data_IF_038633277611
#
_entry.id   IF_038633277611
#
_cell.length_a   1.000
_cell.length_b   1.000
_cell.length_c   1.000
_cell.angle_alpha   90.00
_cell.angle_beta   90.00
_cell.angle_gamma   90.00
#
_symmetry.space_group_name_H-M   'P 1'
#
loop_
_entity.id
_entity.type
_entity.pdbx_description
1 polymer ?
#
# COMPACT_ATOMS: atom_id res chain seq x y z
N UNK A 1 0.49 13.25 0.26
CA UNK A 1 -0.35 12.30 -1.21
C UNK A 1 0.45 11.05 -0.97
N UNK A 2 -0.07 9.59 -0.87
CA UNK A 2 0.49 8.61 -1.68
C UNK A 2 0.58 8.67 -3.19
N UNK A 3 2.13 8.15 -3.52
CA UNK A 3 2.64 8.36 -5.05
C UNK A 3 2.79 7.54 -5.96
N UNK A 4 2.57 6.78 -6.55
CA UNK A 4 2.52 5.45 -7.54
C UNK A 4 3.76 5.18 -7.45
N UNK A 5 4.29 3.80 -6.73
CA UNK A 5 4.84 3.25 -6.82
C UNK A 5 5.26 2.15 -7.71
N UNK A 6 6.59 2.32 -8.51
CA UNK A 6 6.14 1.53 -9.81
C UNK A 6 7.92 1.25 -10.23
N UNK A 7 8.24 0.17 -10.37
CA UNK A 7 9.75 -0.48 -11.39
C UNK A 7 9.25 -1.04 -13.07
N UNK A 8 10.11 -0.54 -13.19
CA UNK A 8 10.60 -0.75 -15.19
C UNK A 8 11.74 -1.69 -15.11
N UNK A 9 11.00 -3.00 -15.57
CA UNK A 9 11.66 -3.90 -16.53
C UNK A 9 11.59 -4.16 -17.55
N UNK A 10 12.48 -4.32 -18.43
CA UNK A 10 12.48 -4.56 -20.48
C UNK A 10 10.81 -3.77 -20.91
N UNK A 11 11.03 -2.56 -20.20
CA UNK A 11 9.18 -1.60 -21.15
C UNK A 11 8.23 -2.07 -20.45
N UNK A 12 8.34 -2.88 -19.23
CA UNK A 12 6.80 -3.53 -18.22
C UNK A 12 6.78 -2.79 -17.71
N UNK A 13 5.58 -2.18 -16.75
CA UNK A 13 5.59 -1.17 -15.68
C UNK A 13 4.94 -2.39 -14.59
N UNK A 14 5.69 -2.67 -13.13
CA UNK A 14 5.34 -3.63 -12.68
C UNK A 14 4.89 -2.31 -11.13
N UNK A 15 3.76 -2.20 -10.88
CA UNK A 15 3.12 -1.14 -9.58
C UNK A 15 3.38 -2.09 -8.67
N UNK A 16 3.70 -1.80 -7.24
CA UNK A 16 4.19 -2.18 -5.94
C UNK A 16 2.72 -1.34 -5.30
N UNK A 17 1.65 -2.50 -5.00
CA UNK A 17 0.66 -1.78 -3.84
C UNK A 17 1.20 -2.78 -2.50
N UNK A 18 0.08 -2.00 -1.39
CA UNK A 18 0.39 -2.64 0.01
C UNK A 18 -0.78 -2.85 0.87
N UNK A 19 -0.87 -3.19 1.66
CA UNK A 19 -2.23 -3.97 2.22
C UNK A 19 -2.66 -2.52 2.80
N UNK A 20 -3.97 -2.32 2.63
CA UNK A 20 -4.54 -1.19 2.96
C UNK A 20 -4.42 -0.51 4.68
N UNK A 21 -4.79 -1.51 5.46
CA UNK A 21 -4.27 -1.50 6.93
C UNK A 21 -3.07 -0.56 7.32
N UNK A 22 -2.19 -1.23 7.06
CA UNK A 22 -0.81 -0.67 6.74
C UNK A 22 -0.32 0.43 6.18
N UNK A 23 -1.35 0.52 5.17
CA UNK A 23 -0.90 1.81 4.20
C UNK A 23 -1.06 3.48 5.00
N UNK A 24 -2.80 2.89 5.91
CA UNK A 24 -3.82 3.96 6.14
C UNK A 24 -2.38 4.24 7.88
N UNK A 25 -2.15 3.59 7.97
CA UNK A 25 -0.83 4.07 9.20
C UNK A 25 0.27 4.30 9.03
N UNK A 26 1.09 4.16 8.02
CA UNK A 26 2.07 4.58 7.49
C UNK A 26 1.79 6.20 6.89
N UNK A 27 0.87 6.35 5.92
CA UNK A 27 0.42 7.60 5.22
C UNK A 27 0.10 8.85 6.99
N UNK A 28 -0.13 8.46 8.04
CA UNK A 28 -0.76 9.30 8.91
C UNK A 28 0.54 9.35 10.15
N UNK A 29 1.50 8.50 10.04
CA UNK A 29 3.23 9.09 10.69
C UNK A 29 3.79 10.07 9.64
N UNK A 30 3.62 9.58 8.49
CA UNK A 30 3.84 11.30 7.60
C UNK A 30 3.64 11.84 7.19
N UNK A 31 1.81 12.10 7.67
CA UNK A 31 1.86 13.18 7.57
C UNK A 31 2.06 14.63 8.42
N UNK A 32 2.50 14.23 9.30
CA UNK A 32 3.08 15.04 10.72
C UNK A 32 2.01 15.90 11.46
N UNK A 33 0.80 15.09 11.73
CA UNK A 33 -0.14 15.66 11.97
C UNK A 33 -0.49 15.28 13.62
N UNK A 34 -0.90 16.20 14.13
CA UNK A 34 -1.26 16.46 15.54
C UNK A 34 -3.08 15.94 15.84
N UNK A 35 -3.54 15.63 15.11
CA UNK A 35 -5.44 14.95 15.09
C UNK A 35 -4.98 13.78 15.93
N UNK A 36 -5.76 13.05 15.77
CA UNK A 36 -5.82 10.97 15.97
C UNK A 36 -6.18 10.99 14.78
N UNK A 37 -5.85 9.95 14.67
CA UNK A 37 -5.89 8.70 13.64
C UNK A 37 -6.95 8.34 12.92
N UNK A 38 -8.25 8.29 14.19
CA UNK A 38 -9.46 8.44 13.12
C UNK A 38 -10.04 10.05 12.89
N UNK A 39 -9.89 10.88 13.57
CA UNK A 39 -10.00 11.83 13.02
C UNK A 39 -9.39 12.05 11.08
N UNK A 40 -8.37 11.96 11.49
CA UNK A 40 -7.45 11.95 10.40
C UNK A 40 -7.71 10.77 9.02
N UNK A 41 -8.29 9.84 9.25
CA UNK A 41 -9.05 8.65 8.36
C UNK A 41 -10.02 9.33 7.67
N UNK A 42 -10.87 10.17 8.65
CA UNK A 42 -12.30 10.52 7.72
C UNK A 42 -11.50 12.00 7.03
N UNK A 43 -10.64 12.52 7.53
CA UNK A 43 -10.06 14.07 6.85
C UNK A 43 -9.27 13.57 5.67
N UNK A 44 -8.80 12.67 5.47
CA UNK A 44 -7.61 12.41 4.36
C UNK A 44 -7.71 11.49 3.72
N UNK A 45 -9.09 11.22 2.86
CA UNK A 45 -9.46 10.28 1.61
C UNK A 45 -8.35 9.88 1.22
N UNK A 46 -7.29 8.30 0.79
CA UNK A 46 -6.63 7.75 0.17
C UNK A 46 -6.93 7.27 -1.02
N UNK A 47 -5.87 7.67 -2.18
CA UNK A 47 -7.07 7.51 -3.35
C UNK A 47 -6.67 5.53 -3.88
N UNK A 48 -7.75 4.87 -4.04
CA UNK A 48 -7.85 3.34 -4.19
C UNK A 48 -6.58 3.16 -5.39
N UNK A 49 -5.86 1.90 -4.35
CA UNK A 49 -4.59 1.64 -5.25
C UNK A 49 -5.30 1.07 -6.25
N UNK A 50 -6.06 0.18 -6.23
CA UNK A 50 -6.49 -0.42 -7.56
C UNK A 50 -6.62 0.64 -8.90
N UNK A 51 -7.31 2.42 -8.82
CA UNK A 51 -7.19 3.30 -9.36
C UNK A 51 -5.77 3.89 -9.69
N UNK A 52 -4.92 3.85 -9.11
CA UNK A 52 -3.67 4.78 -8.73
C UNK A 52 -2.46 3.55 -9.95
N UNK A 53 -2.97 2.50 -10.03
CA UNK A 53 -2.13 1.79 -10.83
C UNK A 53 -2.94 0.77 -11.93
N UNK A 54 -3.88 1.47 -12.08
CA UNK A 54 -4.77 0.88 -13.52
C UNK A 54 -3.88 0.94 -14.38
N UNK A 55 -2.83 1.86 -14.70
CA UNK A 55 -1.70 2.15 -15.90
C UNK A 55 -0.84 1.41 -15.98
N UNK A 56 -0.42 0.08 -14.81
CA UNK A 56 0.50 -1.06 -14.63
C UNK A 56 0.18 -1.87 -15.96
N UNK A 57 1.48 -2.74 -16.22
CA UNK A 57 1.21 -4.20 -16.96
C UNK A 57 1.09 -4.87 -16.01
N UNK A 58 2.14 -5.08 -14.23
CA UNK A 58 1.24 -6.46 -13.90
C UNK A 58 1.99 -5.73 -12.07
N UNK A 59 1.47 -6.23 -11.18
CA UNK A 59 1.48 -5.74 -9.88
C UNK A 59 2.01 -6.53 -8.58
N UNK A 60 2.81 -6.17 -8.06
CA UNK A 60 3.38 -7.26 -6.90
C UNK A 60 2.91 -6.12 -5.65
N UNK A 61 2.79 -7.08 -4.62
CA UNK A 61 2.87 -6.70 -2.83
C UNK A 61 3.61 -6.50 -2.51
N UNK A 62 4.09 -5.40 -2.08
CA UNK A 62 4.77 -4.73 -1.24
C UNK A 62 5.57 -5.83 0.31
N UNK A 63 4.70 -7.27 0.90
CA UNK A 63 4.90 -7.36 1.91
C UNK A 63 5.82 -8.48 1.06
N UNK A 64 5.91 -8.96 -0.27
CA UNK A 64 5.93 -10.43 -0.57
C UNK A 64 6.73 -9.69 -1.65
N UNK A 65 7.37 -8.84 -2.46
CA UNK A 65 7.77 -8.08 -3.09
C UNK A 65 9.08 -8.91 -3.75
N UNK A 66 9.97 -9.76 -2.59
CA UNK A 66 10.74 -10.69 -3.55
C UNK A 66 10.57 -11.67 -3.92
N UNK A 67 9.54 -12.45 -3.62
CA UNK A 67 8.90 -13.42 -3.91
C UNK A 67 7.80 -13.79 -5.14
N UNK A 68 7.48 -12.50 -5.45
CA UNK A 68 6.66 -11.84 -6.45
C UNK A 68 7.36 -11.60 -7.84
N UNK A 69 8.66 -10.90 -7.17
CA UNK A 69 9.42 -10.46 -8.35
C UNK A 69 10.11 -11.64 -9.10
N UNK A 70 10.25 -12.46 -7.99
CA UNK A 70 10.79 -13.82 -8.55
C UNK A 70 9.92 -14.75 -9.33
N UNK A 71 8.33 -14.84 -9.47
CA UNK A 71 7.94 -15.34 -9.71
C UNK A 71 7.34 -14.68 -10.99
N UNK A 72 7.65 -13.41 -11.31
CA UNK A 72 7.48 -12.70 -12.57
C UNK A 72 8.48 -13.54 -13.67
N UNK A 73 9.70 -13.67 -13.41
CA UNK A 73 10.48 -13.77 -14.28
C UNK A 73 11.49 -12.67 -14.84
N UNK A 74 10.74 -11.27 -14.02
CA UNK A 74 11.32 -10.24 -15.16
C UNK A 74 12.66 -9.49 -14.48
N UNK A 75 13.71 -9.55 -15.04
CA UNK A 75 14.63 -8.60 -14.84
C UNK A 75 14.76 -7.68 -14.03
N UNK A 76 14.64 -7.22 -12.70
CA UNK A 76 14.88 -5.90 -11.83
C UNK A 76 16.03 -5.58 -11.41
N UNK A 77 16.92 -4.39 -12.09
CA UNK A 77 18.40 -4.40 -11.91
C UNK A 77 18.66 -3.64 -10.18
N UNK A 78 17.62 -2.77 -9.75
CA UNK A 78 17.66 -1.84 -8.74
C UNK A 78 16.27 -1.91 -8.19
N UNK A 79 16.63 -2.53 -7.11
CA UNK A 79 15.10 -2.86 -5.73
C UNK A 79 15.63 -2.08 -4.51
N UNK A 80 16.28 -1.38 -4.78
CA UNK A 80 16.34 0.02 -3.44
C UNK A 80 15.37 0.51 -3.07
N UNK A 81 14.67 0.87 -3.66
CA UNK A 81 13.52 1.42 -3.53
C UNK A 81 12.43 1.01 -2.55
N UNK A 82 12.28 -0.63 -2.78
CA UNK A 82 11.27 -1.68 -2.14
C UNK A 82 12.28 -1.51 -0.66
N UNK A 83 13.49 -1.71 -0.49
CA UNK A 83 14.31 -2.11 0.67
C UNK A 83 14.23 -0.92 1.66
N UNK A 84 14.14 0.26 0.87
CA UNK A 84 13.99 1.73 2.22
C UNK A 84 12.80 2.14 2.38
N UNK A 85 12.04 1.23 1.81
CA UNK A 85 10.24 1.78 2.05
C UNK A 85 10.05 0.93 3.23
N UNK A 86 9.21 2.36 4.15
CA UNK A 86 8.86 2.70 5.52
C UNK A 86 7.73 1.50 5.45
N UNK A 87 7.50 0.98 6.65
CA UNK A 87 6.32 -0.19 7.04
C UNK A 87 6.46 0.54 8.72
N UNK A 88 5.05 0.32 9.01
CA UNK A 88 5.37 1.03 9.87
C UNK A 88 5.04 -0.43 11.07
N UNK A 89 6.09 -0.26 12.20
CA UNK A 89 5.86 -1.75 12.68
C UNK A 89 5.06 -1.47 13.77
N UNK A 90 4.63 -2.85 13.84
CA UNK A 90 3.15 -2.96 14.99
C UNK A 90 2.34 -2.39 14.39
N UNK A 91 1.69 -1.99 13.23
CA UNK A 91 0.61 -1.26 12.69
C UNK A 91 -0.65 -1.23 12.84
N UNK A 92 -0.69 -3.24 13.60
CA UNK A 92 -2.34 -3.64 13.63
C UNK A 92 -2.66 -2.87 14.81
N UNK A 93 -1.35 -2.76 15.80
CA UNK A 93 -1.50 -1.84 17.70
C UNK A 93 -2.46 -0.77 17.33
N UNK A 94 -2.53 -0.06 16.29
CA UNK A 94 -3.03 1.77 15.90
C UNK A 94 -4.72 1.44 16.15
N UNK A 95 -5.11 0.04 15.70
CA UNK A 95 -6.43 -0.37 15.49
C UNK A 95 -6.87 -0.44 16.23
N UNK A 96 -8.48 0.30 16.76
CA UNK A 96 -9.69 -0.38 17.66
C UNK A 96 -11.06 -0.99 16.54
N UNK A 97 -11.67 -1.27 16.78
CA UNK A 97 -12.92 -1.79 16.72
C UNK A 97 -13.35 -0.74 15.23
N UNK A 98 -13.12 0.19 15.96
CA UNK A 98 -14.37 1.95 15.05
C UNK A 98 -13.37 1.76 13.79
N UNK A 99 -11.80 2.08 14.22
CA UNK A 99 -10.66 2.69 12.82
C UNK A 99 -10.44 1.10 11.68
N UNK A 100 -10.63 -0.17 12.32
CA UNK A 100 -10.42 -1.39 11.32
C UNK A 100 -11.73 -0.81 10.28
N UNK A 101 -12.98 -1.25 11.20
CA UNK A 101 -14.50 -1.28 10.45
C UNK A 101 -14.21 0.24 9.42
N UNK A 102 -13.90 1.27 9.56
CA UNK A 102 -13.67 2.41 9.00
C UNK A 102 -12.69 2.54 7.71
N UNK A 103 -11.33 1.80 7.78
CA UNK A 103 -10.92 1.08 6.71
C UNK A 103 -11.09 0.03 5.96
N UNK A 104 -11.63 -0.66 6.31
CA UNK A 104 -12.51 -1.81 5.97
C UNK A 104 -13.64 -1.40 5.16
N UNK A 105 -14.35 -0.63 4.75
CA UNK A 105 -15.11 0.01 4.20
C UNK A 105 -15.01 0.73 3.32
N UNK A 106 -14.05 1.91 3.62
CA UNK A 106 -13.03 3.20 2.85
C UNK A 106 -12.09 2.53 1.40
N UNK A 107 -12.02 1.24 2.11
CA UNK A 107 -10.53 0.05 0.91
C UNK A 107 -11.09 -0.84 0.44
N UNK A 108 -12.15 -0.96 1.00
CA UNK A 108 -12.71 -2.32 0.70
C UNK A 108 -12.31 -3.05 -0.68
N UNK A 109 -12.50 -1.91 -1.90
CA UNK A 109 -12.02 -2.85 -3.10
C UNK A 109 -10.53 -2.68 -3.24
N UNK A 110 -9.95 -2.15 -2.76
CA UNK A 110 -8.35 -2.64 -2.72
C UNK A 110 -7.93 -4.09 -1.52
N UNK A 111 -8.59 -4.21 -0.45
CA UNK A 111 -8.25 -5.12 0.38
C UNK A 111 -8.67 -6.67 -0.89
N UNK A 112 -10.17 -5.87 -1.65
CA UNK A 112 -10.82 -7.56 -2.22
C UNK A 112 -9.71 -7.87 -3.47
N UNK A 113 -9.12 -7.14 -4.01
CA UNK A 113 -8.99 -6.86 -5.18
C UNK A 113 -7.49 -7.30 -4.94
N UNK A 114 -6.30 -7.18 -3.82
CA UNK A 114 -5.01 -7.49 -3.93
C UNK A 114 -5.05 -8.92 -2.71
N UNK A 115 -5.97 -9.30 -2.86
CA UNK A 115 -6.07 -10.42 -1.94
C UNK A 115 -5.72 -10.53 0.19
N UNK A 116 -6.09 -8.97 0.43
CA UNK A 116 -5.79 -8.84 2.04
C UNK A 116 -6.81 -9.87 2.37
N UNK A 117 -6.78 -9.18 3.92
CA UNK A 117 -7.76 -10.06 4.79
C UNK A 117 -8.39 -8.56 5.77
N UNK A 118 -9.59 -8.86 5.47
CA UNK A 118 -10.70 -7.96 6.28
C UNK A 118 -10.05 -7.92 7.88
#
# INVERSE_FOLDING_TARGET
MSQSLYLVSNKVKIGVVRNPFERAVTEYHNSLNYIGFDEWLQANPMQLQKEMYKDMDVLIRLEDWEHELEELELPVKDTSILEKLFIAPMWNNWYTLKTRTSVADLYKEDILTFGYSL
#
